data_IF_293745228859
#
_entry.id   IF_293745228859
#
_cell.length_a   1.000
_cell.length_b   1.000
_cell.length_c   1.000
_cell.angle_alpha   90.00
_cell.angle_beta   90.00
_cell.angle_gamma   90.00
#
_symmetry.space_group_name_H-M   'P 1'
#
loop_
_entity.id
_entity.type
_entity.pdbx_description
1 polymer ?
#
# COMPACT_ATOMS: atom_id res chain seq x y z
N UNK A 1 23.75 -8.24 -9.06
CA UNK A 1 24.79 -6.84 -8.66
C UNK A 1 23.61 -5.57 -8.79
N UNK A 2 22.91 -5.35 -7.13
CA UNK A 2 22.33 -3.90 -7.02
C UNK A 2 23.02 -2.62 -7.37
N UNK A 3 22.15 -1.95 -8.07
CA UNK A 3 22.73 -0.26 -8.37
C UNK A 3 22.22 0.35 -7.42
N UNK A 4 23.23 1.13 -6.58
CA UNK A 4 23.55 2.42 -6.05
C UNK A 4 22.84 3.33 -6.85
N UNK A 5 21.93 4.04 -7.04
CA UNK A 5 21.20 5.26 -7.92
C UNK A 5 21.57 6.43 -6.57
N UNK A 6 21.95 7.26 -7.14
CA UNK A 6 22.07 9.17 -6.34
C UNK A 6 21.06 9.72 -7.22
N UNK A 7 20.13 10.40 -6.21
CA UNK A 7 18.94 10.96 -6.54
C UNK A 7 19.34 12.37 -6.10
N UNK A 8 19.55 13.47 -6.80
CA UNK A 8 19.91 14.86 -6.67
C UNK A 8 18.05 15.59 -6.70
N UNK A 9 18.24 16.45 -5.69
CA UNK A 9 16.41 17.49 -6.33
C UNK A 9 17.11 18.68 -6.39
N UNK A 10 16.87 19.23 -7.06
CA UNK A 10 17.57 20.66 -7.35
C UNK A 10 16.11 21.33 -7.59
N UNK A 11 16.13 22.11 -6.45
CA UNK A 11 14.61 23.51 -6.71
C UNK A 11 15.53 24.49 -7.21
N UNK A 12 15.21 24.99 -8.39
CA UNK A 12 15.27 26.15 -9.13
C UNK A 12 14.44 26.94 -8.36
N UNK A 13 15.96 28.49 -7.74
CA UNK A 13 16.08 29.89 -8.17
C UNK A 13 16.42 30.42 -7.30
N UNK A 14 17.98 30.36 -7.47
CA UNK A 14 18.67 30.94 -6.54
C UNK A 14 19.08 30.15 -4.92
N UNK A 15 20.82 30.21 -4.62
CA UNK A 15 21.06 29.89 -3.37
C UNK A 15 21.29 27.99 -3.04
N UNK A 16 22.20 27.57 -2.66
CA UNK A 16 22.58 26.70 -2.32
C UNK A 16 21.90 25.86 -1.68
N UNK A 17 20.78 25.30 -1.97
CA UNK A 17 19.59 24.34 -1.77
C UNK A 17 19.45 23.19 -2.16
N UNK A 18 20.60 22.66 -3.28
CA UNK A 18 20.61 21.42 -3.53
C UNK A 18 20.49 20.24 -2.34
N UNK A 19 19.34 19.23 -2.57
CA UNK A 19 19.95 18.14 -1.54
C UNK A 19 19.91 16.66 -2.46
N UNK A 20 20.90 15.75 -1.52
CA UNK A 20 21.24 14.40 -2.51
C UNK A 20 20.95 13.76 -1.32
N UNK A 21 20.07 12.92 -2.09
CA UNK A 21 19.87 11.06 -1.44
C UNK A 21 20.42 9.98 -2.63
N UNK A 22 20.42 8.93 -1.67
CA UNK A 22 20.33 7.83 -2.32
C UNK A 22 19.58 6.62 -2.07
N UNK A 23 19.64 5.69 -3.11
CA UNK A 23 18.31 4.32 -2.84
C UNK A 23 18.94 3.47 -3.54
N UNK A 24 18.72 2.39 -3.38
CA UNK A 24 18.94 0.86 -4.02
C UNK A 24 18.13 -0.01 -4.31
N UNK A 25 18.40 0.19 -5.90
CA UNK A 25 17.58 -0.83 -6.86
C UNK A 25 17.40 -2.62 -6.04
N UNK A 26 16.26 -3.09 -5.96
CA UNK A 26 16.24 -4.42 -5.78
C UNK A 26 17.21 -5.30 -6.29
N UNK A 27 17.33 -6.68 -6.15
CA UNK A 27 18.01 -7.67 -7.01
C UNK A 27 16.89 -8.08 -8.27
N UNK A 28 17.32 -8.45 -9.10
CA UNK A 28 16.20 -8.85 -10.69
C UNK A 28 15.52 -9.84 -10.03
N UNK A 29 14.61 -9.92 -11.00
CA UNK A 29 13.28 -10.83 -10.32
C UNK A 29 14.12 -12.53 -10.39
N UNK A 30 14.02 -13.24 -9.31
CA UNK A 30 14.12 -14.62 -9.16
C UNK A 30 13.70 -15.31 -8.43
N UNK A 31 13.19 -16.46 -8.45
CA UNK A 31 12.20 -17.20 -7.39
C UNK A 31 12.96 -17.27 -6.01
N UNK A 32 14.43 -17.56 -5.75
CA UNK A 32 15.16 -17.22 -4.59
C UNK A 32 15.46 -15.88 -3.70
N UNK A 33 15.57 -14.84 -4.87
CA UNK A 33 15.78 -13.82 -4.90
C UNK A 33 14.98 -13.39 -3.20
N UNK A 34 16.20 -13.21 -2.26
CA UNK A 34 15.58 -12.45 -0.56
C UNK A 34 15.27 -11.16 -0.67
N UNK A 35 14.31 -11.13 0.19
CA UNK A 35 14.14 -9.11 0.21
C UNK A 35 13.27 -9.33 1.15
N UNK A 36 13.63 -8.06 2.23
CA UNK A 36 13.00 -7.61 3.50
C UNK A 36 12.05 -6.82 3.29
N UNK A 37 10.81 -6.93 3.32
CA UNK A 37 9.45 -5.75 3.57
C UNK A 37 9.35 -5.58 4.74
N UNK A 38 9.54 -3.99 5.04
CA UNK A 38 9.06 -3.45 6.42
C UNK A 38 7.28 -3.57 6.16
N UNK A 39 6.16 -3.74 6.86
CA UNK A 39 4.99 -3.81 7.23
C UNK A 39 4.22 -2.34 7.64
N UNK A 40 3.84 -1.53 7.37
CA UNK A 40 3.05 -0.27 8.26
C UNK A 40 2.19 -0.09 7.76
N UNK A 41 0.89 0.46 9.05
CA UNK A 41 -0.37 1.32 8.26
C UNK A 41 -0.55 2.03 9.37
N UNK A 42 -1.57 2.55 8.73
CA UNK A 42 -2.44 3.38 9.77
C UNK A 42 -1.13 4.57 10.91
N UNK A 43 -0.30 4.97 9.85
CA UNK A 43 0.61 5.73 10.91
C UNK A 43 0.52 7.09 11.28
N UNK A 44 0.02 7.96 10.78
CA UNK A 44 -0.45 9.53 11.07
C UNK A 44 0.98 9.89 11.50
N UNK A 45 0.57 11.03 12.13
CA UNK A 45 2.12 11.77 12.74
C UNK A 45 1.88 12.40 14.30
N UNK A 46 2.01 10.97 14.88
CA UNK A 46 2.12 11.54 16.47
C UNK A 46 3.37 10.92 16.77
N UNK A 47 3.91 11.11 18.56
CA UNK A 47 4.86 10.30 18.95
C UNK A 47 5.00 8.91 18.66
N UNK A 48 3.51 8.01 19.15
CA UNK A 48 3.86 6.87 18.34
C UNK A 48 3.73 6.35 17.38
N UNK A 49 3.78 7.67 16.64
CA UNK A 49 4.48 6.94 14.98
C UNK A 49 5.73 7.79 14.55
N UNK A 50 5.94 8.27 15.29
CA UNK A 50 7.80 8.38 15.23
C UNK A 50 8.13 7.20 15.67
N UNK A 51 7.89 6.59 16.78
CA UNK A 51 8.23 5.53 17.71
C UNK A 51 8.86 4.37 16.27
N UNK A 52 7.52 4.24 16.03
CA UNK A 52 6.72 3.16 15.15
C UNK A 52 7.92 3.71 13.68
N UNK A 53 7.97 4.25 13.56
CA UNK A 53 9.07 4.75 11.69
C UNK A 53 10.42 4.33 12.50
N UNK A 54 11.38 4.81 13.84
CA UNK A 54 12.31 4.64 14.34
C UNK A 54 12.64 2.64 14.18
N UNK A 55 11.57 2.29 15.03
CA UNK A 55 11.58 0.64 15.13
C UNK A 55 11.48 0.18 13.91
N UNK A 56 11.42 0.69 12.68
CA UNK A 56 11.32 0.25 11.48
C UNK A 56 12.52 0.48 10.77
N UNK A 57 12.93 2.09 10.86
CA UNK A 57 14.39 2.13 10.49
C UNK A 57 15.50 0.87 11.15
N UNK A 58 15.41 0.82 12.01
CA UNK A 58 16.52 -0.42 12.97
C UNK A 58 16.38 -1.72 12.42
N UNK A 59 14.74 -1.90 11.77
CA UNK A 59 14.75 -3.30 11.39
C UNK A 59 15.49 -3.58 10.13
N UNK A 60 16.01 -3.00 9.26
CA UNK A 60 17.29 -2.48 8.31
C UNK A 60 16.17 -3.81 6.81
N UNK A 61 15.02 -3.57 7.29
CA UNK A 61 14.17 -3.51 5.95
C UNK A 61 14.37 -2.81 4.80
N UNK A 62 14.11 -2.91 3.47
CA UNK A 62 14.73 -2.59 2.14
C UNK A 62 13.61 -1.57 1.52
N UNK A 63 12.31 -1.68 1.86
CA UNK A 63 11.28 -1.21 1.21
C UNK A 63 10.07 -1.29 2.18
N UNK A 64 9.12 -0.20 2.05
CA UNK A 64 8.22 -0.42 3.24
C UNK A 64 6.71 -0.95 1.64
N UNK A 65 5.96 -1.93 2.63
CA UNK A 65 4.38 -2.22 2.31
C UNK A 65 3.48 -0.98 3.13
N UNK A 66 2.98 -0.09 2.61
CA UNK A 66 2.03 0.70 3.63
C UNK A 66 0.66 0.11 3.14
N UNK A 67 -0.39 0.09 4.16
CA UNK A 67 -1.79 -0.11 3.99
C UNK A 67 -2.42 0.79 4.09
N UNK A 68 -2.25 1.69 3.77
CA UNK A 68 -3.18 3.28 3.88
C UNK A 68 -3.02 3.86 5.21
N UNK A 69 -4.02 4.84 5.09
CA UNK A 69 -4.01 5.74 6.43
C UNK A 69 -2.88 6.56 6.91
N UNK A 70 -2.19 7.45 5.88
CA UNK A 70 -0.76 8.29 6.05
C UNK A 70 -0.95 8.91 7.06
N UNK A 71 -2.20 10.27 6.71
CA UNK A 71 -1.33 11.31 7.42
C UNK A 71 -2.33 11.81 8.20
N UNK A 72 -3.63 11.31 7.89
CA UNK A 72 -4.89 11.97 9.04
C UNK A 72 -4.85 12.78 9.45
N UNK A 73 -4.67 13.66 8.06
CA UNK A 73 -4.72 15.36 7.44
C UNK A 73 -6.88 15.60 7.64
N UNK A 74 -7.12 14.86 7.06
CA UNK A 74 -8.70 14.92 7.58
C UNK A 74 -9.58 14.76 8.71
N UNK A 75 -8.75 14.92 10.03
CA UNK A 75 -9.08 15.10 11.44
C UNK A 75 -8.72 16.34 11.60
N UNK A 76 -8.09 17.30 10.51
CA UNK A 76 -8.02 18.89 10.81
C UNK A 76 -8.77 19.71 9.37
N UNK A 77 -9.43 20.59 9.40
CA UNK A 77 -9.91 21.40 8.77
C UNK A 77 -9.23 22.56 7.61
N UNK A 78 -10.21 22.96 6.97
CA UNK A 78 -9.37 24.35 6.08
C UNK A 78 -7.82 23.76 5.69
N UNK A 79 -6.99 25.24 5.47
CA UNK A 79 -5.85 24.99 5.33
C UNK A 79 -4.65 23.79 6.28
N UNK A 80 -5.50 23.73 7.79
CA UNK A 80 -4.66 22.45 8.26
C UNK A 80 -4.83 20.95 7.37
N UNK A 81 -5.88 21.00 6.62
CA UNK A 81 -5.26 19.28 6.24
C UNK A 81 -4.09 19.63 5.11
N UNK A 82 -4.00 20.62 4.09
CA UNK A 82 -3.02 20.38 3.39
C UNK A 82 -1.74 20.57 4.08
N UNK A 83 -1.55 21.38 5.05
CA UNK A 83 -0.74 21.39 6.26
C UNK A 83 -0.61 20.17 6.82
N UNK A 84 -0.77 19.27 6.89
CA UNK A 84 -1.07 18.09 7.60
C UNK A 84 -0.30 17.45 7.04
N UNK A 85 -0.55 17.26 5.41
CA UNK A 85 0.35 16.40 4.51
C UNK A 85 1.55 16.63 4.50
N UNK A 86 1.52 18.29 4.48
CA UNK A 86 3.34 18.59 3.94
C UNK A 86 4.11 18.31 5.18
N UNK A 87 3.48 18.25 6.49
CA UNK A 87 4.30 18.04 8.00
C UNK A 87 4.75 16.39 7.72
N UNK A 88 3.32 15.53 7.53
CA UNK A 88 3.53 14.11 7.02
C UNK A 88 4.86 13.81 6.27
N UNK A 89 4.58 14.64 4.84
CA UNK A 89 5.53 13.95 4.14
C UNK A 89 7.14 14.44 4.48
N UNK A 90 7.41 15.72 5.27
CA UNK A 90 8.51 16.27 5.88
C UNK A 90 9.19 15.61 6.84
N UNK A 91 8.21 14.08 7.55
CA UNK A 91 7.94 13.45 8.83
C UNK A 91 9.06 11.91 8.12
N UNK A 92 7.85 11.90 7.19
CA UNK A 92 8.60 10.36 6.42
C UNK A 92 9.85 10.27 5.50
N UNK A 93 10.46 11.75 5.03
CA UNK A 93 11.29 11.75 4.35
C UNK A 93 12.61 11.20 4.85
N UNK A 94 12.75 11.20 6.26
CA UNK A 94 13.78 9.93 6.14
C UNK A 94 13.95 8.75 6.52
N UNK A 95 13.05 8.49 5.64
CA UNK A 95 13.07 7.23 5.19
C UNK A 95 12.91 6.76 3.79
N UNK A 96 11.56 7.63 3.49
CA UNK A 96 10.99 7.60 1.84
C UNK A 96 12.49 7.88 0.81
N UNK A 97 12.77 8.48 1.04
CA UNK A 97 13.91 9.77 0.69
C UNK A 97 14.68 8.53 0.11
N UNK A 98 15.54 7.62 1.42
CA UNK A 98 16.35 6.32 0.80
C UNK A 98 15.56 4.75 -0.04
N UNK A 99 14.27 4.77 0.50
CA UNK A 99 13.89 3.25 0.24
C UNK A 99 12.39 3.98 -0.31
N UNK A 100 11.83 3.02 -1.31
CA UNK A 100 10.48 2.88 -1.87
C UNK A 100 9.70 2.55 -0.71
N UNK A 101 8.02 3.29 -0.77
CA UNK A 101 6.87 2.87 -0.06
C UNK A 101 6.25 2.86 -1.32
N UNK A 102 5.23 1.40 -1.17
CA UNK A 102 4.41 1.27 -1.77
C UNK A 102 2.96 1.46 -1.46
N UNK A 103 2.70 2.38 -1.41
CA UNK A 103 0.85 3.06 -1.25
C UNK A 103 -0.10 1.91 -1.90
N UNK A 104 -1.24 1.84 -0.23
CA UNK A 104 -2.15 1.71 -0.59
C UNK A 104 -2.81 2.71 0.21
N UNK A 105 -4.01 2.99 -0.35
CA UNK A 105 -5.01 4.21 -0.31
C UNK A 105 -5.91 3.61 1.41
N UNK A 106 -6.08 4.46 2.36
CA UNK A 106 -7.28 3.65 3.30
C UNK A 106 -8.29 5.15 3.15
N UNK A 107 -9.18 4.77 4.11
CA UNK A 107 -10.46 5.96 4.08
C UNK A 107 -10.03 7.05 4.88
N UNK A 108 -8.97 7.44 5.35
CA UNK A 108 -8.16 8.78 5.30
C UNK A 108 -7.54 9.61 4.40
N UNK A 109 -7.61 8.56 3.51
CA UNK A 109 -7.06 9.19 1.63
C UNK A 109 -8.79 9.41 1.41
N UNK A 110 -9.71 9.74 1.41
CA UNK A 110 -10.85 9.59 1.05
C UNK A 110 -10.95 11.32 0.43
N UNK A 111 -10.98 12.06 1.91
CA UNK A 111 -11.44 13.52 2.16
C UNK A 111 -12.34 13.96 1.55
N UNK A 112 -13.32 13.40 1.56
CA UNK A 112 -14.59 13.86 1.29
C UNK A 112 -15.34 14.63 1.94
N UNK A 113 -15.54 16.01 1.68
CA UNK A 113 -15.60 16.99 2.94
C UNK A 113 -16.32 17.96 2.34
N UNK A 114 -17.85 18.40 1.46
CA UNK A 114 -18.22 18.88 1.41
C UNK A 114 -18.25 20.34 1.64
N UNK A 115 -18.43 20.23 3.27
CA UNK A 115 -18.54 21.84 4.13
C UNK A 115 -17.22 22.63 3.23
N UNK A 116 -16.38 21.98 2.83
CA UNK A 116 -15.56 23.12 2.32
C UNK A 116 -14.88 22.96 0.85
N UNK A 117 -15.99 22.20 0.21
CA UNK A 117 -16.53 22.31 -1.50
C UNK A 117 -15.34 21.09 -1.56
N UNK A 118 -14.38 20.10 -1.14
CA UNK A 118 -14.00 19.15 -1.75
C UNK A 118 -14.37 17.64 -1.77
N UNK A 119 -15.54 17.76 -3.00
CA UNK A 119 -16.23 16.50 -3.35
C UNK A 119 -15.40 15.39 -4.09
N UNK A 120 -14.13 15.73 -4.65
CA UNK A 120 -13.49 15.04 -5.54
C UNK A 120 -12.20 14.00 -4.29
N UNK A 121 -12.69 12.43 -3.98
CA UNK A 121 -11.84 12.06 -4.02
C UNK A 121 -10.81 11.36 -3.88
N UNK A 122 -9.90 11.41 -3.15
CA UNK A 122 -8.31 10.89 -2.86
C UNK A 122 -7.89 12.40 -3.84
N UNK A 123 -8.19 13.58 -3.25
CA UNK A 123 -7.76 14.76 -4.24
C UNK A 123 -6.01 14.83 -3.67
N UNK A 124 -5.86 15.13 -2.48
CA UNK A 124 -4.24 15.05 -1.74
C UNK A 124 -3.72 14.02 -2.08
N UNK A 125 -4.02 12.50 -2.08
CA UNK A 125 -3.08 11.44 -1.61
C UNK A 125 -2.83 11.16 -3.47
N UNK A 126 -3.68 11.73 -4.25
CA UNK A 126 -3.10 11.26 -5.79
C UNK A 126 -2.23 12.12 -6.28
N UNK A 127 -2.20 13.66 -5.61
CA UNK A 127 -1.40 14.57 -5.97
C UNK A 127 0.12 14.75 -5.62
N UNK A 128 0.25 13.82 -4.24
CA UNK A 128 1.63 13.78 -3.90
C UNK A 128 1.93 12.50 -3.65
N UNK A 129 1.31 11.33 -4.17
CA UNK A 129 1.85 9.77 -3.83
C UNK A 129 1.36 9.17 -5.04
N UNK A 130 2.24 9.45 -6.68
CA UNK A 130 2.18 8.86 -7.67
C UNK A 130 2.10 7.04 -7.17
N UNK A 131 1.84 6.22 -8.02
CA UNK A 131 1.88 4.42 -8.59
C UNK A 131 2.08 4.16 -9.49
N UNK A 132 2.97 2.93 -9.77
CA UNK A 132 3.20 2.55 -10.89
C UNK A 132 2.24 1.64 -11.93
N UNK A 133 1.12 2.35 -11.34
CA UNK A 133 -0.36 1.62 -12.03
C UNK A 133 -0.64 1.40 -13.66
N UNK A 134 0.12 2.19 -14.45
CA UNK A 134 0.22 2.08 -15.68
C UNK A 134 1.09 0.90 -16.24
N UNK A 135 2.43 0.68 -15.31
CA UNK A 135 3.24 -0.08 -15.72
C UNK A 135 2.48 -1.62 -15.40
N UNK A 136 1.26 -1.97 -14.27
CA UNK A 136 0.60 -2.99 -14.36
C UNK A 136 -0.51 -3.15 -15.19
N UNK A 137 -0.50 -2.33 -16.50
CA UNK A 137 -2.23 -1.93 -16.88
C UNK A 137 -3.70 -1.70 -16.01
N UNK A 138 -3.06 -1.21 -15.10
CA UNK A 138 -3.85 -0.40 -14.46
C UNK A 138 -4.87 0.77 -15.09
N UNK A 139 -5.64 1.38 -14.79
CA UNK A 139 -6.70 2.35 -15.81
C UNK A 139 -6.82 3.35 -14.14
N UNK A 140 -5.95 2.86 -13.11
CA UNK A 140 -6.42 3.61 -11.98
C UNK A 140 -5.21 3.51 -10.96
N UNK A 141 -4.79 4.63 -10.04
CA UNK A 141 -3.67 4.70 -9.27
C UNK A 141 -3.79 4.04 -8.11
N UNK A 142 -5.22 4.05 -7.46
CA UNK A 142 -5.58 3.40 -6.35
C UNK A 142 -5.09 1.67 -6.21
N UNK A 143 -5.16 0.75 -7.51
CA UNK A 143 -4.89 -0.62 -7.50
C UNK A 143 -4.08 -0.67 -8.21
N UNK A 144 -2.88 -1.53 -8.34
CA UNK A 144 -1.91 -1.75 -9.42
C UNK A 144 -0.91 -2.80 -9.02
N UNK A 145 -0.18 -3.63 -9.70
CA UNK A 145 0.85 -4.50 -9.03
C UNK A 145 2.10 -4.38 -9.55
N UNK A 146 3.15 -5.14 -8.60
CA UNK A 146 4.45 -4.97 -9.10
C UNK A 146 4.99 -6.26 -8.83
N UNK A 147 6.54 -6.23 -9.00
CA UNK A 147 7.34 -7.48 -9.22
C UNK A 147 8.30 -7.01 -8.93
N UNK A 148 9.04 -7.40 -7.37
CA UNK A 148 10.10 -6.90 -6.37
C UNK A 148 10.67 -8.14 -5.92
N UNK A 149 11.67 -8.74 -6.30
CA UNK A 149 12.60 -10.11 -6.00
C UNK A 149 12.29 -11.09 -6.72
N UNK A 150 11.57 -11.84 -5.23
CA UNK A 150 10.66 -12.92 -5.16
C UNK A 150 9.51 -12.71 -5.64
N UNK A 151 8.55 -11.30 -5.06
CA UNK A 151 7.51 -11.21 -4.65
C UNK A 151 6.43 -10.80 -5.95
N UNK A 152 5.47 -11.07 -6.19
CA UNK A 152 4.31 -10.31 -6.58
C UNK A 152 3.62 -9.73 -5.93
N UNK A 153 3.30 -8.58 -5.82
CA UNK A 153 2.55 -7.38 -4.88
C UNK A 153 1.63 -6.91 -5.64
N UNK A 154 0.23 -7.26 -5.16
CA UNK A 154 -1.14 -6.80 -5.83
C UNK A 154 -1.12 -5.55 -4.61
N UNK A 155 -1.69 -4.61 -5.11
CA UNK A 155 -2.47 -3.30 -4.10
C UNK A 155 -3.88 -2.97 -4.73
N UNK A 156 -5.05 -3.19 -3.92
CA UNK A 156 -6.24 -3.30 -4.09
C UNK A 156 -6.89 -1.90 -3.11
N UNK A 157 -7.73 -1.53 -3.96
CA UNK A 157 -8.62 0.00 -3.28
C UNK A 157 -10.09 -0.65 -2.81
N UNK A 158 -9.80 -0.35 -1.03
CA UNK A 158 -11.08 -0.81 -0.41
C UNK A 158 -12.22 -0.15 -0.57
N UNK A 159 -11.75 1.26 -0.96
CA UNK A 159 -12.38 2.56 -1.08
C UNK A 159 -12.78 2.61 -2.76
N UNK A 160 -12.42 1.85 -3.47
CA UNK A 160 -13.07 2.00 -4.86
C UNK A 160 -14.00 1.05 -5.36
N UNK A 161 -14.80 1.20 -6.60
CA UNK A 161 -15.69 -0.18 -6.56
C UNK A 161 -14.86 -1.10 -7.46
N UNK A 162 -15.50 -2.29 -6.49
CA UNK A 162 -14.56 -3.89 -7.03
C UNK A 162 -15.50 -4.81 -7.41
N UNK A 163 -16.79 -4.79 -7.38
CA UNK A 163 -17.80 -5.45 -7.75
C UNK A 163 -17.75 -6.20 -9.06
N UNK A 164 -18.23 -7.26 -9.36
CA UNK A 164 -18.29 -7.54 -10.90
C UNK A 164 -18.80 -6.55 -12.08
N UNK A 165 -17.18 -6.56 -12.90
CA UNK A 165 -17.53 -5.70 -13.93
C UNK A 165 -16.96 -4.58 -13.90
N UNK A 166 -16.78 -4.09 -12.11
CA UNK A 166 -15.48 -2.58 -12.47
C UNK A 166 -14.81 -3.04 -12.76
N UNK A 167 -14.03 -1.59 -13.12
CA UNK A 167 -12.77 -1.89 -13.42
C UNK A 167 -11.62 -2.46 -12.57
N UNK A 168 -11.59 -2.11 -11.43
CA UNK A 168 -10.48 -2.59 -10.08
C UNK A 168 -10.83 -4.30 -10.36
N UNK A 169 -12.30 -5.01 -10.60
CA UNK A 169 -12.19 -6.31 -10.68
C UNK A 169 -12.19 -7.06 -11.84
N UNK A 170 -12.29 -6.59 -12.83
CA UNK A 170 -11.71 -6.92 -13.92
C UNK A 170 -10.47 -6.64 -13.99
N UNK A 171 -9.64 -5.81 -13.65
CA UNK A 171 -8.86 -5.60 -13.69
C UNK A 171 -7.71 -6.54 -12.92
N UNK A 172 -8.54 -7.14 -11.62
CA UNK A 172 -7.77 -8.50 -11.11
C UNK A 172 -7.85 -9.50 -11.33
N UNK A 173 -8.68 -9.88 -12.03
CA UNK A 173 -9.00 -11.10 -12.81
C UNK A 173 -7.79 -11.13 -14.00
N UNK A 174 -7.64 -9.96 -14.65
CA UNK A 174 -6.31 -10.38 -15.22
C UNK A 174 -5.41 -10.39 -14.93
N UNK A 175 -4.63 -9.38 -13.71
CA UNK A 175 -3.45 -9.01 -13.00
C UNK A 175 -3.30 -10.82 -12.17
N UNK A 176 -4.28 -11.10 -11.57
CA UNK A 176 -4.06 -12.50 -10.68
C UNK A 176 -3.42 -13.86 -11.86
N UNK A 177 -3.71 -13.95 -13.23
CA UNK A 177 -3.73 -14.54 -14.84
C UNK A 177 -2.11 -14.49 -15.38
N UNK A 178 -1.65 -13.44 -14.82
CA UNK A 178 0.05 -12.88 -14.92
C UNK A 178 0.92 -13.27 -14.13
N UNK A 179 0.15 -13.93 -12.61
CA UNK A 179 1.14 -14.38 -11.53
C UNK A 179 2.03 -15.76 -12.08
N UNK A 180 3.07 -15.69 -12.23
CA UNK A 180 3.87 -16.69 -12.50
C UNK A 180 4.70 -17.02 -11.59
N UNK A 181 4.47 -18.15 -10.83
CA UNK A 181 5.47 -18.12 -9.20
C UNK A 181 6.20 -19.24 -9.39
N UNK A 182 6.81 -19.51 -10.83
CA UNK A 182 8.30 -20.27 -11.12
C UNK A 182 9.55 -18.61 -11.18
N UNK A 183 8.78 -17.32 -11.69
CA UNK A 183 9.50 -16.56 -11.38
C UNK A 183 9.66 -15.22 -10.13
N UNK A 184 8.66 -15.48 -9.26
CA UNK A 184 8.12 -14.63 -8.37
C UNK A 184 6.84 -15.79 -7.28
N UNK A 185 7.47 -16.26 -6.54
CA UNK A 185 6.76 -17.93 -5.78
C UNK A 185 6.21 -16.76 -4.12
N UNK A 186 6.09 -15.87 -4.06
CA UNK A 186 5.12 -15.19 -3.03
C UNK A 186 4.38 -14.09 -3.85
N UNK A 187 3.02 -14.50 -3.71
CA UNK A 187 1.86 -13.72 -3.87
C UNK A 187 1.29 -12.90 -2.39
N UNK A 188 1.47 -11.64 -2.84
CA UNK A 188 1.13 -10.50 -1.68
C UNK A 188 -0.03 -9.60 -2.20
N UNK A 189 -0.97 -9.97 -1.44
CA UNK A 189 -1.93 -8.98 -1.94
C UNK A 189 -2.04 -7.69 -0.28
N UNK A 190 -2.07 -5.85 -0.97
CA UNK A 190 -2.11 -5.01 0.10
C UNK A 190 -3.61 -4.72 -0.02
N UNK A 191 -4.33 -4.48 0.79
CA UNK A 191 -5.28 -3.40 0.39
C UNK A 191 -5.44 -2.77 2.21
N UNK A 192 -6.65 -1.78 2.62
CA UNK A 192 -7.29 -0.87 3.59
C UNK A 192 -7.47 -1.86 4.56
N UNK A 193 -9.21 -2.44 4.50
CA UNK A 193 -9.73 -2.48 4.93
C UNK A 193 -9.75 -4.12 5.21
N UNK A 194 -9.32 -4.98 6.13
CA UNK A 194 -8.90 -6.39 6.68
C UNK A 194 -10.38 -7.20 6.24
N UNK A 195 -10.41 -8.00 5.64
CA UNK A 195 -11.34 -8.84 4.94
C UNK A 195 -11.76 -10.16 6.15
N UNK A 196 -10.85 -10.40 7.12
CA UNK A 196 -10.92 -10.81 8.14
C UNK A 196 -10.25 -9.74 9.29
N UNK A 197 -11.25 -9.82 10.45
CA UNK A 197 -11.07 -8.80 12.01
C UNK A 197 -12.01 -9.50 12.68
N UNK A 198 -11.11 -9.67 14.14
CA UNK A 198 -12.05 -10.50 15.47
C UNK A 198 -12.01 -9.04 16.02
N UNK A 199 -11.68 -7.52 15.79
CA UNK A 199 -11.88 -6.56 17.07
C UNK A 199 -13.32 -6.28 16.99
N UNK A 200 -13.94 -5.43 18.18
CA UNK A 200 -15.29 -4.79 17.83
C UNK A 200 -14.81 -3.19 16.69
N UNK A 201 -13.95 -2.77 16.54
CA UNK A 201 -13.58 -1.34 15.68
C UNK A 201 -13.93 -2.04 13.95
N UNK A 202 -14.78 -1.49 13.66
CA UNK A 202 -14.57 -2.28 11.83
C UNK A 202 -14.80 -3.90 11.82
N UNK A 203 -15.47 -4.36 13.18
CA UNK A 203 -16.13 -5.91 12.90
C UNK A 203 -16.93 -5.60 11.46
N UNK A 204 -16.93 -6.84 10.24
CA UNK A 204 -17.47 -6.83 9.75
C UNK A 204 -16.82 -6.09 8.23
N UNK A 205 -16.71 -4.91 8.55
CA UNK A 205 -16.18 -3.94 7.54
C UNK A 205 -15.78 -4.66 6.00
N UNK A 206 -15.28 -4.82 6.28
CA UNK A 206 -14.74 -5.81 4.88
C UNK A 206 -15.49 -6.85 3.96
N UNK A 207 -16.34 -7.57 5.20
CA UNK A 207 -17.41 -8.74 4.42
C UNK A 207 -17.43 -8.31 2.46
N UNK A 208 -17.98 -7.13 2.41
CA UNK A 208 -18.34 -6.95 0.98
C UNK A 208 -16.96 -7.12 0.10
N UNK A 209 -15.59 -7.10 0.22
CA UNK A 209 -14.77 -6.88 -0.80
C UNK A 209 -14.26 -8.26 -0.32
N UNK A 210 -14.42 -9.13 0.84
CA UNK A 210 -14.10 -10.96 0.96
C UNK A 210 -15.38 -11.31 0.30
N UNK A 211 -16.60 -11.13 0.05
CA UNK A 211 -17.67 -11.81 -0.91
C UNK A 211 -16.77 -11.65 -2.41
N UNK A 212 -16.62 -11.04 -2.80
CA UNK A 212 -15.91 -10.39 -3.95
C UNK A 212 -14.61 -10.52 -4.57
N UNK A 213 -13.76 -10.99 -3.74
CA UNK A 213 -12.32 -11.48 -3.99
C UNK A 213 -12.01 -12.86 -2.92
N UNK A 214 -12.55 -13.65 -1.89
CA UNK A 214 -12.02 -14.22 -0.92
C UNK A 214 -11.65 -15.76 -2.02
N UNK A 215 -12.81 -15.61 -2.85
CA UNK A 215 -12.84 -16.90 -3.69
C UNK A 215 -11.83 -17.44 -4.38
N UNK A 216 -11.03 -15.72 -5.13
CA UNK A 216 -9.55 -15.76 -6.05
C UNK A 216 -8.49 -15.87 -5.22
N UNK A 217 -8.58 -15.44 -4.38
CA UNK A 217 -7.30 -14.98 -3.30
C UNK A 217 -6.74 -16.66 -2.82
N UNK A 218 -8.07 -17.95 -2.24
CA UNK A 218 -7.97 -19.18 -2.42
C UNK A 218 -7.55 -19.78 -3.91
N UNK A 219 -7.98 -19.83 -4.34
CA UNK A 219 -7.52 -20.33 -6.06
C UNK A 219 -6.47 -19.72 -6.61
N UNK A 220 -6.28 -18.54 -6.45
CA UNK A 220 -4.70 -18.27 -6.38
C UNK A 220 -3.61 -18.55 -5.50
N UNK A 221 -4.44 -19.33 -4.92
CA UNK A 221 -3.42 -19.17 -3.28
C UNK A 221 -2.24 -18.11 -2.95
N UNK A 222 -2.73 -16.92 -2.38
CA UNK A 222 -2.04 -15.67 -1.82
C UNK A 222 -1.83 -16.57 -1.21
N UNK A 223 -0.61 -15.54 -0.51
CA UNK A 223 0.13 -16.49 0.57
C UNK A 223 0.28 -15.64 1.71
N UNK A 224 0.16 -14.25 1.39
CA UNK A 224 -0.68 -13.43 2.54
C UNK A 224 -1.51 -12.03 2.17
N UNK A 225 -1.83 -11.86 2.88
CA UNK A 225 -2.88 -10.46 3.16
C UNK A 225 -2.69 -9.34 4.13
N UNK A 226 -1.91 -8.14 3.46
CA UNK A 226 -1.80 -7.30 4.90
C UNK A 226 -2.17 -6.32 4.35
N UNK A 227 -3.40 -5.85 5.73
CA UNK A 227 -4.43 -4.52 5.65
C UNK A 227 -4.05 -4.08 7.34
N UNK A 228 -4.62 -2.50 6.88
CA UNK A 228 -4.55 -1.74 8.36
C UNK A 228 -5.94 -1.53 8.82
N UNK A 229 -6.55 -0.08 8.62
CA UNK A 229 -7.78 0.40 9.15
C UNK A 229 -8.18 0.11 10.65
N UNK A 230 -7.94 -1.45 11.34
CA UNK A 230 -7.66 -1.33 12.59
C UNK A 230 -6.63 -1.30 13.22
N UNK A 231 -6.79 -0.36 14.56
CA UNK A 231 -5.76 0.16 15.22
C UNK A 231 -4.74 -0.97 16.11
N UNK A 232 -4.89 -2.09 15.63
CA UNK A 232 -4.44 -3.45 16.72
C UNK A 232 -3.43 -4.18 15.50
N UNK A 233 -2.63 -5.37 15.84
CA UNK A 233 -2.31 -6.23 15.57
C UNK A 233 -3.13 -7.34 15.54
N UNK A 234 -3.58 -8.07 14.19
CA UNK A 234 -4.32 -9.49 14.16
C UNK A 234 -3.22 -10.99 13.33
N UNK A 235 -3.27 -11.81 13.76
CA UNK A 235 -2.83 -12.58 12.69
C UNK A 235 -3.56 -13.81 12.88
N UNK A 236 -4.49 -14.20 11.29
CA UNK A 236 -5.19 -14.98 11.20
C UNK A 236 -4.39 -16.35 11.10
N UNK A 237 -5.30 -17.72 11.15
CA UNK A 237 -4.72 -18.66 10.78
C UNK A 237 -5.59 -19.38 9.15
N UNK A 238 -4.42 -19.77 8.59
CA UNK A 238 -5.10 -20.01 6.87
C UNK A 238 -6.54 -21.22 7.06
N UNK A 239 -7.20 -20.24 6.52
CA UNK A 239 -8.59 -21.01 6.39
C UNK A 239 -8.55 -21.51 4.82
N UNK A 240 -7.48 -22.57 4.94
CA UNK A 240 -7.26 -23.90 4.12
C UNK A 240 -8.60 -25.40 4.29
N UNK A 241 -9.67 -24.94 4.12
CA UNK A 241 -10.68 -25.85 4.11
C UNK A 241 -11.16 -26.69 2.96
N UNK A 242 -10.13 -27.84 2.99
CA UNK A 242 -10.75 -28.79 2.14
C UNK A 242 -11.85 -29.17 1.88
N UNK A 243 -12.34 -28.97 0.71
CA UNK A 243 -13.73 -29.28 0.12
C UNK A 243 -12.97 -29.71 -1.24
N UNK A 244 -12.52 -31.41 -0.73
CA UNK A 244 -12.34 -32.73 -2.06
C UNK A 244 -13.74 -33.21 -1.65
N UNK A 245 -14.93 -33.14 -1.72
CA UNK A 245 -15.68 -34.44 -1.97
C UNK A 245 -16.52 -34.27 -3.54
N UNK A 246 -15.82 -34.52 -5.12
CA UNK A 246 -16.43 -35.60 -5.69
C UNK A 246 -17.61 -36.67 -4.80
N UNK A 247 -18.82 -36.41 -5.06
CA UNK A 247 -19.34 -37.30 -6.20
C UNK A 247 -20.27 -36.61 -6.73
#
# INVERSE_FOLDING_TARGET
>A
MALSMLLSIITSSCDESSREFWFQTPPEIHPDAPYKFGIIGDLGQTYNSLSTLQHYMQSGADAVLFVGDLSYSDRYQYNDVGIRWDTWGRFVEQSTAYQPWMWSAGNHEIEFMPYMDEVVPFRNFLHRYPTPYLASKSTNPLWYAIKRASAHIIVLSSYSPFVKYTPQWTWLEEELKKVDREKTPWLIVLMHAPIYNSNEAHFMEGESMRAAFETWFVQYRVDVIFAGHVHAYERSVSQRSFYFLRK
#
